data_IF_223776804201
#
_entry.id   IF_223776804201
#
_cell.length_a   1.000
_cell.length_b   1.000
_cell.length_c   1.000
_cell.angle_alpha   90.00
_cell.angle_beta   90.00
_cell.angle_gamma   90.00
#
_symmetry.space_group_name_H-M   'P 1'
#
loop_
_entity.id
_entity.type
_entity.pdbx_description
1 polymer ?
#
# COMPACT_ATOMS: atom_id res chain seq x y z
N UNK A 1 -23.29 0.36 -6.74
CA UNK A 1 -22.04 -0.15 -7.45
C UNK A 1 -21.88 -1.49 -8.10
N UNK A 2 -22.22 -1.64 -9.51
CA UNK A 2 -22.83 -2.45 -9.64
C UNK A 2 -21.59 -3.17 -10.17
N UNK A 3 -21.00 -4.24 -9.86
CA UNK A 3 -19.66 -5.10 -10.01
C UNK A 3 -19.20 -6.09 -11.14
N UNK A 4 -20.81 -5.81 -12.12
CA UNK A 4 -20.86 -6.41 -13.28
C UNK A 4 -20.01 -5.63 -14.25
N UNK A 5 -20.13 -4.87 -14.35
CA UNK A 5 -19.07 -4.20 -15.62
C UNK A 5 -17.64 -4.72 -15.23
N UNK A 6 -17.35 -4.46 -16.56
CA UNK A 6 -15.73 -4.37 -16.61
C UNK A 6 -14.71 -3.69 -15.62
N UNK A 7 -15.13 -2.61 -15.66
CA UNK A 7 -14.39 -1.77 -14.72
C UNK A 7 -15.00 -2.00 -13.04
N UNK A 8 -15.88 -2.62 -12.98
CA UNK A 8 -16.18 -2.53 -11.44
C UNK A 8 -15.33 -4.17 -11.13
N UNK A 9 -15.12 -5.31 -11.99
CA UNK A 9 -14.00 -6.45 -11.72
C UNK A 9 -12.46 -5.46 -11.48
N UNK A 10 -12.28 -4.66 -12.09
CA UNK A 10 -10.76 -4.30 -12.55
C UNK A 10 -10.56 -3.82 -11.14
N UNK A 11 -11.51 -2.86 -10.79
CA UNK A 11 -10.99 -2.28 -9.49
C UNK A 11 -11.26 -2.83 -7.98
N UNK A 12 -12.37 -3.74 -7.96
CA UNK A 12 -12.44 -5.02 -7.29
C UNK A 12 -10.89 -6.04 -6.92
N UNK A 13 -10.05 -6.33 -8.00
CA UNK A 13 -9.08 -7.06 -8.19
C UNK A 13 -7.98 -6.11 -8.05
N UNK A 14 -8.17 -4.86 -8.19
CA UNK A 14 -7.15 -3.72 -7.51
C UNK A 14 -7.04 -3.84 -6.05
N UNK A 15 -7.87 -3.24 -5.60
CA UNK A 15 -8.39 -3.23 -4.14
C UNK A 15 -8.13 -4.21 -3.39
N UNK A 16 -8.12 -5.64 -4.01
CA UNK A 16 -8.06 -7.05 -3.49
C UNK A 16 -6.72 -7.38 -3.06
N UNK A 17 -5.78 -6.80 -4.43
CA UNK A 17 -4.50 -6.96 -4.89
C UNK A 17 -3.31 -6.14 -3.78
N UNK A 18 -3.70 -5.06 -3.53
CA UNK A 18 -3.62 -3.61 -2.76
C UNK A 18 -3.67 -4.69 -0.79
N UNK A 19 -4.78 -4.65 -1.04
CA UNK A 19 -5.06 -5.05 0.28
C UNK A 19 -3.90 -6.91 0.35
N UNK A 20 -3.70 -7.56 -0.23
CA UNK A 20 -2.90 -8.62 -0.62
C UNK A 20 -1.87 -8.47 0.13
N UNK A 21 -1.50 -7.46 -1.32
CA UNK A 21 0.43 -6.89 -0.55
C UNK A 21 0.52 -6.15 0.72
N UNK A 22 -0.53 -5.04 0.94
CA UNK A 22 0.01 -4.14 2.05
C UNK A 22 0.08 -5.13 3.67
N UNK A 23 -1.59 -5.93 3.89
CA UNK A 23 -1.30 -6.80 4.70
C UNK A 23 -0.26 -8.48 5.27
N UNK A 24 0.31 -8.86 3.87
CA UNK A 24 1.02 -9.91 3.69
C UNK A 24 1.64 -10.08 4.65
N UNK A 25 2.54 -8.94 4.93
CA UNK A 25 4.03 -9.25 6.65
C UNK A 25 3.08 -9.58 8.25
N UNK A 26 1.95 -8.77 7.79
CA UNK A 26 1.48 -9.13 9.07
C UNK A 26 0.36 -10.10 9.38
N UNK A 27 -0.04 -10.71 7.84
CA UNK A 27 -0.27 -11.85 7.78
C UNK A 27 1.04 -13.38 8.36
N UNK A 28 1.98 -13.25 7.55
CA UNK A 28 3.63 -14.11 7.94
C UNK A 28 3.61 -14.10 9.31
N UNK A 29 3.63 -12.87 10.08
CA UNK A 29 3.61 -12.32 11.77
C UNK A 29 3.14 -13.41 12.27
N UNK A 30 1.52 -12.89 12.25
CA UNK A 30 0.50 -14.08 12.61
C UNK A 30 0.64 -15.40 12.47
N UNK A 31 1.06 -16.08 11.56
CA UNK A 31 1.25 -17.48 11.48
C UNK A 31 2.47 -18.24 11.46
N UNK A 32 3.81 -17.60 11.50
CA UNK A 32 4.95 -17.97 11.16
C UNK A 32 5.62 -17.69 12.88
N UNK A 33 6.05 -18.52 13.38
CA UNK A 33 6.85 -17.72 14.58
C UNK A 33 8.54 -17.59 13.71
N UNK A 34 8.46 -16.24 14.01
CA UNK A 34 9.24 -15.45 12.65
C UNK A 34 10.62 -15.14 14.23
N UNK A 35 11.83 -15.41 14.01
CA UNK A 35 12.50 -14.29 14.88
C UNK A 35 13.41 -14.18 14.62
N UNK A 36 14.36 -13.10 15.30
CA UNK A 36 15.54 -12.35 15.19
C UNK A 36 15.71 -11.41 13.57
N UNK A 37 16.27 -11.47 12.57
CA UNK A 37 16.36 -10.58 11.82
C UNK A 37 15.46 -10.80 10.81
N UNK A 38 15.03 -11.80 10.59
CA UNK A 38 13.25 -11.84 10.06
C UNK A 38 11.86 -11.15 10.29
N UNK A 39 11.91 -11.37 10.83
CA UNK A 39 11.10 -10.57 12.13
C UNK A 39 10.95 -9.49 11.80
N UNK A 40 12.09 -8.24 12.11
CA UNK A 40 12.84 -7.08 12.30
C UNK A 40 12.39 -6.56 10.37
N UNK A 41 13.09 -7.76 9.59
CA UNK A 41 12.54 -7.31 8.62
C UNK A 41 10.58 -7.31 8.20
N UNK A 42 9.80 -8.42 8.83
CA UNK A 42 8.45 -8.12 8.22
C UNK A 42 7.85 -6.86 8.79
N UNK A 43 8.15 -6.79 10.13
CA UNK A 43 8.13 -5.64 10.95
C UNK A 43 8.46 -4.28 10.08
N UNK A 44 9.40 -3.91 9.64
CA UNK A 44 9.64 -3.00 8.74
C UNK A 44 8.75 -3.04 7.30
N UNK A 45 8.76 -4.01 7.01
CA UNK A 45 8.03 -4.18 5.89
C UNK A 45 6.24 -3.80 5.81
N UNK A 46 5.79 -4.34 6.96
CA UNK A 46 4.34 -3.73 7.02
C UNK A 46 4.07 -2.49 6.74
N UNK A 47 4.93 -1.52 7.08
CA UNK A 47 4.12 0.26 6.84
C UNK A 47 5.02 0.25 5.31
N UNK A 48 5.88 -0.37 5.04
CA UNK A 48 6.20 0.13 3.57
C UNK A 48 5.13 -0.59 2.90
N UNK A 49 5.00 -2.09 2.79
CA UNK A 49 3.70 -2.58 1.82
C UNK A 49 2.53 -2.16 1.69
N UNK A 50 1.99 -1.40 2.88
CA UNK A 50 0.57 -0.90 3.08
C UNK A 50 0.71 0.77 2.17
N UNK A 51 2.08 1.42 2.72
CA UNK A 51 2.06 2.46 1.82
C UNK A 51 2.60 2.50 0.47
N UNK A 52 2.78 1.44 0.18
CA UNK A 52 3.03 1.35 -1.11
C UNK A 52 1.76 0.73 -2.20
N UNK A 53 0.80 -0.05 -1.37
CA UNK A 53 -0.46 0.05 -1.92
C UNK A 53 -1.44 1.32 -1.81
N UNK A 54 -1.93 1.81 -1.01
CA UNK A 54 -1.94 3.36 -1.07
C UNK A 54 -1.88 4.20 -2.36
N UNK A 55 -0.14 4.41 -2.65
CA UNK A 55 0.03 5.06 -3.46
C UNK A 55 0.12 4.59 -4.80
N UNK A 56 -0.52 3.19 -5.17
CA UNK A 56 -1.00 2.55 -6.19
C UNK A 56 -2.12 2.85 -6.46
N UNK A 57 -3.19 2.70 -4.99
CA UNK A 57 -3.98 3.17 -5.40
C UNK A 57 -4.81 4.21 -5.74
N UNK A 58 -3.94 5.33 -4.97
CA UNK A 58 -4.04 6.87 -5.55
C UNK A 58 -3.80 7.06 -6.72
N UNK A 59 -2.55 6.71 -7.86
CA UNK A 59 -2.14 6.95 -9.20
C UNK A 59 -3.26 5.81 -9.56
N UNK A 60 -3.62 5.18 -9.36
CA UNK A 60 -4.88 4.34 -10.36
C UNK A 60 -6.06 4.84 -10.48
N UNK A 61 -6.62 5.79 -9.07
CA UNK A 61 -7.86 6.66 -9.34
C UNK A 61 -7.83 7.91 -10.01
N UNK A 62 -6.55 8.13 -9.47
CA UNK A 62 -6.21 9.88 -10.56
C UNK A 62 -6.04 9.36 -11.43
N UNK A 63 -5.32 8.70 -11.99
CA UNK A 63 -5.05 8.40 -13.62
C UNK A 63 -6.42 8.03 -14.32
N UNK A 64 -7.33 7.50 -13.55
CA UNK A 64 -8.86 6.76 -14.02
C UNK A 64 -9.72 7.61 -14.01
N UNK A 65 -10.06 8.35 -12.82
CA UNK A 65 -11.24 9.34 -12.07
C UNK A 65 -10.58 10.38 -11.76
N UNK A 66 -9.40 10.82 -12.69
CA UNK A 66 -8.93 12.14 -12.37
C UNK A 66 -9.72 13.78 -12.29
N UNK A 67 -10.52 13.29 -13.59
CA UNK A 67 -11.54 14.22 -13.70
C UNK A 67 -13.00 13.91 -12.43
N UNK A 68 -13.35 13.16 -12.63
CA UNK A 68 -14.23 12.88 -11.84
C UNK A 68 -14.08 13.16 -10.28
N UNK A 69 -12.28 13.01 -9.72
CA UNK A 69 -12.21 13.56 -8.42
C UNK A 69 -11.97 14.99 -7.95
N UNK A 70 -12.25 15.54 -9.23
CA UNK A 70 -11.47 17.05 -9.52
C UNK A 70 -10.26 17.05 -9.39
N UNK A 71 -9.25 15.68 -9.17
CA UNK A 71 -7.54 15.52 -8.77
C UNK A 71 -6.97 16.46 -9.87
N UNK A 72 -6.03 17.32 -9.30
CA UNK A 72 -5.17 17.84 -10.35
C UNK A 72 -3.62 16.45 -10.41
N UNK A 73 -3.11 16.62 -11.80
CA UNK A 73 -1.98 15.21 -12.15
C UNK A 73 -1.24 15.61 -10.90
N UNK A 74 -0.86 17.34 -10.32
CA UNK A 74 -0.45 17.14 -9.03
C UNK A 74 -0.09 16.70 -7.93
N UNK A 75 -1.45 16.58 -7.48
CA UNK A 75 -1.95 16.61 -6.24
C UNK A 75 -1.90 14.90 -6.22
N UNK A 76 -2.43 13.55 -7.21
CA UNK A 76 -2.01 12.57 -7.24
C UNK A 76 -1.25 12.66 -7.43
N UNK A 77 -0.14 13.08 -7.79
CA UNK A 77 1.56 12.47 -7.66
C UNK A 77 2.17 12.92 -6.06
N UNK A 78 1.70 14.16 -5.68
CA UNK A 78 2.17 14.43 -4.00
C UNK A 78 1.71 13.87 -3.55
N UNK A 79 0.39 13.19 -3.52
CA UNK A 79 0.08 12.52 -2.61
C UNK A 79 0.59 11.15 -2.29
N UNK A 80 0.77 10.12 -3.86
CA UNK A 80 1.64 9.00 -4.07
C UNK A 80 3.01 9.21 -3.63
N UNK A 81 3.74 10.11 -3.71
CA UNK A 81 4.86 10.43 -3.07
C UNK A 81 4.87 10.59 -1.68
N UNK A 82 4.20 10.98 -1.21
CA UNK A 82 3.79 11.15 0.23
C UNK A 82 3.81 9.99 1.29
N UNK A 83 2.63 8.73 0.42
CA UNK A 83 2.56 7.70 0.91
C UNK A 83 3.72 6.76 1.01
N UNK A 84 4.30 6.88 -0.67
CA UNK A 84 6.07 6.76 -0.34
C UNK A 84 6.92 6.58 0.24
N UNK A 85 6.83 8.15 0.70
CA UNK A 85 8.23 8.70 1.44
C UNK A 85 7.68 8.00 3.47
N UNK A 86 6.28 8.24 3.37
CA UNK A 86 5.58 7.91 5.11
C UNK A 86 6.04 6.26 5.02
N UNK A 87 5.77 5.40 4.21
CA UNK A 87 6.51 4.17 3.94
C UNK A 87 7.63 4.13 4.05
N UNK A 88 8.61 4.62 3.37
CA UNK A 88 10.04 4.28 3.61
C UNK A 88 10.32 4.88 4.96
N UNK A 89 10.40 6.12 5.38
CA UNK A 89 10.44 6.79 6.98
C UNK A 89 9.83 5.45 7.93
N UNK A 90 8.43 4.75 8.05
CA UNK A 90 7.73 3.99 8.80
C UNK A 90 8.92 2.71 8.94
N UNK A 91 9.33 2.09 8.11
CA UNK A 91 9.80 0.80 7.57
C UNK A 91 11.82 1.10 8.15
N UNK A 92 12.06 2.00 7.80
CA UNK A 92 13.67 2.52 8.24
C UNK A 92 13.10 2.54 9.85
N UNK A 93 12.56 3.58 10.19
CA UNK A 93 12.16 3.80 11.75
C UNK A 93 11.87 2.69 12.70
N UNK A 94 11.54 1.37 11.93
CA UNK A 94 11.15 -0.18 12.47
C UNK A 94 12.28 -0.70 12.78
N UNK A 95 12.99 -0.42 11.52
CA UNK A 95 14.03 -0.91 11.21
C UNK A 95 15.06 -1.07 12.30
N UNK A 96 15.49 0.63 12.14
CA UNK A 96 16.77 0.81 13.85
C UNK A 96 15.80 0.80 14.98
N UNK A 97 14.57 0.97 15.13
CA UNK A 97 14.13 0.73 16.59
C UNK A 97 14.34 -0.67 17.35
N UNK A 98 13.81 -1.60 16.34
CA UNK A 98 14.17 -3.20 17.04
C UNK A 98 15.88 -3.63 17.09
N UNK A 99 16.35 -2.47 17.64
CA UNK A 99 17.68 -2.55 17.97
C UNK A 99 17.97 -3.37 19.23
#
# INVERSE_FOLDING_TARGET
MELNTWEGRGAFWLVLGVLVVGFWPLGVLAVADVSGPARRMLVAAGPVSICLGFAVLILWCGHRYGEGLQWSRRQTWGLAVMFLGLGLLGGLGLWFSES
#
